data_IF_168148969627
#
_entry.id   IF_168148969627
#
_cell.length_a   1.000
_cell.length_b   1.000
_cell.length_c   1.000
_cell.angle_alpha   90.00
_cell.angle_beta   90.00
_cell.angle_gamma   90.00
#
_symmetry.space_group_name_H-M   'P 1'
#
loop_
_entity.id
_entity.type
_entity.pdbx_description
1 polymer ?
#
# COMPACT_ATOMS: atom_id res chain seq x y z
N UNK A 1 19.74 -29.67 -5.29
CA UNK A 1 18.71 -28.77 -5.44
C UNK A 1 17.99 -28.17 -4.67
N UNK A 2 17.48 -28.88 -3.76
CA UNK A 2 16.54 -28.56 -2.64
C UNK A 2 17.41 -27.37 -1.50
N UNK A 3 18.46 -27.84 -1.34
CA UNK A 3 19.33 -26.98 -0.09
C UNK A 3 19.50 -25.28 -0.91
N UNK A 4 20.21 -25.33 -2.45
CA UNK A 4 20.34 -24.10 -3.22
C UNK A 4 19.16 -23.38 -3.45
N UNK A 5 18.42 -24.03 -3.48
CA UNK A 5 16.43 -23.38 -3.35
C UNK A 5 16.46 -22.86 -2.45
N UNK A 6 17.16 -23.53 -0.66
CA UNK A 6 16.54 -23.00 0.52
C UNK A 6 17.12 -21.77 0.95
N UNK A 7 18.33 -21.80 0.78
CA UNK A 7 19.62 -20.83 0.42
C UNK A 7 18.99 -19.80 -0.06
N UNK A 8 18.96 -19.83 -1.01
CA UNK A 8 18.00 -18.47 -2.06
C UNK A 8 16.95 -18.20 -1.72
N UNK A 9 15.88 -18.75 -1.34
CA UNK A 9 14.54 -18.02 -0.72
C UNK A 9 15.17 -17.60 0.52
N UNK A 10 15.89 -17.94 1.19
CA UNK A 10 16.00 -17.48 2.79
C UNK A 10 16.79 -16.11 2.23
N UNK A 11 17.94 -15.84 1.73
CA UNK A 11 18.79 -14.63 1.06
C UNK A 11 17.77 -13.69 0.65
N UNK A 12 16.41 -14.13 -0.47
CA UNK A 12 15.71 -13.26 -1.19
C UNK A 12 15.14 -12.30 0.34
N UNK A 13 14.67 -13.91 1.38
CA UNK A 13 13.92 -12.72 2.55
C UNK A 13 14.75 -11.83 3.14
N UNK A 14 15.39 -12.11 3.07
CA UNK A 14 16.95 -11.47 3.93
C UNK A 14 16.96 -9.68 3.31
N UNK A 15 17.03 -10.13 2.05
CA UNK A 15 17.04 -8.93 1.30
C UNK A 15 15.39 -7.83 1.47
N UNK A 16 14.69 -8.45 0.82
CA UNK A 16 13.10 -8.08 1.29
C UNK A 16 13.02 -7.18 2.60
N UNK A 17 13.31 -7.91 3.66
CA UNK A 17 13.09 -7.61 4.87
C UNK A 17 14.12 -6.17 4.95
N UNK A 18 15.16 -6.48 4.65
CA UNK A 18 16.25 -5.13 4.36
C UNK A 18 15.35 -3.95 3.64
N UNK A 19 15.10 -4.14 2.70
CA UNK A 19 14.39 -3.71 1.87
C UNK A 19 13.61 -2.66 3.17
N UNK A 20 12.16 -3.40 3.45
CA UNK A 20 11.36 -2.88 4.06
C UNK A 20 11.69 -1.89 5.29
N UNK A 21 13.19 -2.35 5.94
CA UNK A 21 13.50 -1.53 6.93
C UNK A 21 13.96 0.05 6.37
N UNK A 22 14.62 -0.67 5.17
CA UNK A 22 15.10 1.15 4.32
C UNK A 22 14.24 2.29 4.48
N UNK A 23 13.26 1.24 3.93
CA UNK A 23 11.17 2.51 3.66
C UNK A 23 11.04 2.64 4.84
N UNK A 24 10.85 1.72 6.36
CA UNK A 24 10.78 2.57 7.06
C UNK A 24 11.53 3.53 7.89
N UNK A 25 12.62 3.27 7.64
CA UNK A 25 13.89 4.43 8.51
C UNK A 25 14.04 5.54 7.42
N UNK A 26 13.43 5.52 6.18
CA UNK A 26 13.42 6.83 5.29
C UNK A 26 12.84 7.35 5.40
N UNK A 27 10.95 7.08 5.60
CA UNK A 27 9.81 7.50 6.31
C UNK A 27 10.06 8.54 7.58
N UNK A 28 10.69 7.51 8.37
CA UNK A 28 11.26 8.32 9.70
C UNK A 28 12.66 9.47 9.52
N UNK A 29 13.54 9.17 8.52
CA UNK A 29 14.37 10.33 8.39
C UNK A 29 13.62 11.20 7.60
N UNK A 30 12.44 11.19 6.76
CA UNK A 30 11.72 12.18 6.23
C UNK A 30 10.61 12.61 7.26
N UNK A 31 10.38 12.70 8.25
CA UNK A 31 9.62 12.87 9.52
C UNK A 31 10.69 13.30 10.11
N UNK A 32 11.96 13.45 10.59
CA UNK A 32 12.96 14.12 11.62
C UNK A 32 13.24 15.46 10.13
N UNK A 33 13.69 15.08 9.16
CA UNK A 33 13.60 16.09 8.80
C UNK A 33 12.76 17.62 8.34
N UNK A 34 11.50 17.21 8.80
CA UNK A 34 10.38 17.93 8.82
C UNK A 34 10.25 19.41 9.61
N UNK A 35 10.92 18.76 11.13
CA UNK A 35 11.45 19.29 12.19
C UNK A 35 10.23 20.15 12.89
N UNK A 36 8.98 19.29 12.72
CA UNK A 36 8.20 19.68 13.80
C UNK A 36 7.82 18.43 15.07
N UNK A 37 7.96 18.70 16.41
CA UNK A 37 7.53 18.05 17.29
C UNK A 37 6.13 18.33 17.54
N UNK A 38 5.31 18.90 16.83
CA UNK A 38 3.66 19.03 17.54
C UNK A 38 2.81 19.51 16.11
N UNK A 39 2.18 18.58 16.85
CA UNK A 39 0.50 18.41 16.23
C UNK A 39 0.09 19.24 15.01
N UNK A 40 -0.96 18.75 13.79
CA UNK A 40 -0.75 19.43 13.06
C UNK A 40 -0.42 19.91 11.35
N UNK A 41 0.30 18.83 10.58
CA UNK A 41 0.08 19.20 9.17
C UNK A 41 -1.13 18.86 9.11
N UNK A 42 -2.23 20.01 8.42
CA UNK A 42 -3.15 19.86 8.02
C UNK A 42 -2.44 18.52 6.80
N UNK A 43 -3.59 18.13 6.69
CA UNK A 43 -3.76 17.26 5.67
C UNK A 43 -3.35 18.45 4.18
N UNK A 44 -2.28 18.27 3.21
CA UNK A 44 -2.84 19.06 2.14
C UNK A 44 -3.75 19.20 1.11
N UNK A 45 -4.72 18.67 1.81
CA UNK A 45 -5.63 18.53 0.94
C UNK A 45 -7.06 18.98 2.06
N UNK A 46 -7.00 20.21 2.48
CA UNK A 46 -8.22 20.67 3.68
C UNK A 46 -9.13 20.46 2.22
N UNK A 47 -10.53 19.61 2.27
CA UNK A 47 -11.63 19.76 1.80
C UNK A 47 -12.55 20.51 2.68
N UNK A 48 -12.34 21.76 3.00
CA UNK A 48 -13.24 22.61 3.94
C UNK A 48 -14.51 23.15 2.64
N UNK A 49 -15.31 22.52 3.14
CA UNK A 49 -16.98 22.82 1.81
C UNK A 49 -17.24 24.12 2.53
N UNK A 50 -17.51 25.02 2.29
CA UNK A 50 -18.20 26.56 2.37
C UNK A 50 -19.22 26.36 1.98
N UNK A 51 -20.24 26.95 2.56
CA UNK A 51 -21.70 26.68 2.14
C UNK A 51 -21.97 27.49 0.68
N UNK A 52 -21.08 27.68 -0.28
CA UNK A 52 -21.57 27.16 -1.24
C UNK A 52 -21.09 25.89 -2.31
N UNK A 53 -20.77 25.10 -2.08
CA UNK A 53 -20.51 23.93 -2.68
C UNK A 53 -19.19 24.02 -3.51
N UNK A 54 -18.35 24.57 -3.51
CA UNK A 54 -16.95 24.64 -3.67
C UNK A 54 -15.96 24.27 -3.31
N UNK A 55 -15.23 23.02 -3.58
CA UNK A 55 -14.47 22.40 -3.30
C UNK A 55 -13.15 23.21 -3.38
N UNK A 56 -12.64 23.89 -2.36
CA UNK A 56 -11.13 24.54 -2.91
C UNK A 56 -9.89 23.71 -2.29
N UNK A 57 -9.42 22.45 -2.65
CA UNK A 57 -8.13 21.95 -2.42
C UNK A 57 -6.97 22.81 -2.63
N UNK A 58 -6.31 23.49 -1.35
CA UNK A 58 -4.86 24.39 -2.02
C UNK A 58 -4.02 23.59 -1.79
N UNK A 59 -3.75 23.11 -2.97
CA UNK A 59 -2.20 22.52 -3.85
C UNK A 59 -1.09 23.21 -4.24
N UNK A 60 -0.46 23.63 -3.04
CA UNK A 60 1.02 24.70 -3.14
C UNK A 60 0.56 25.97 -4.08
N UNK A 61 0.13 26.63 -3.18
CA UNK A 61 -0.07 28.25 -3.65
C UNK A 61 -0.36 28.55 -5.23
N UNK A 62 -0.90 27.45 -6.05
CA UNK A 62 -1.34 27.92 -7.33
C UNK A 62 -2.65 27.56 -7.47
N UNK A 63 -3.50 28.86 -7.85
CA UNK A 63 -5.25 28.30 -8.04
C UNK A 63 -5.25 28.11 -9.32
N UNK A 64 -5.50 26.01 -9.58
CA UNK A 64 -5.85 26.00 -10.56
C UNK A 64 -7.39 25.93 -10.65
N UNK A 65 -7.65 26.59 -11.70
CA UNK A 65 -9.86 26.44 -11.69
C UNK A 65 -10.05 25.26 -12.39
N UNK A 66 -9.71 23.94 -11.93
CA UNK A 66 -9.99 22.83 -13.00
C UNK A 66 -9.91 21.79 -12.14
N UNK A 67 -11.44 21.59 -11.60
CA UNK A 67 -12.37 19.98 -10.74
C UNK A 67 -12.04 19.41 -11.60
N UNK A 68 -12.07 19.48 -12.86
CA UNK A 68 -12.51 18.46 -14.30
C UNK A 68 -11.21 17.51 -14.77
N UNK A 69 -9.79 18.88 -14.58
CA UNK A 69 -8.64 17.99 -15.34
C UNK A 69 -8.32 16.86 -14.23
N UNK A 70 -8.63 17.37 -12.45
CA UNK A 70 -7.99 16.28 -11.18
C UNK A 70 -8.99 15.14 -11.27
N UNK A 71 -10.18 15.34 -11.38
CA UNK A 71 -11.07 14.46 -11.91
C UNK A 71 -10.81 13.42 -12.61
N UNK A 72 -10.16 14.32 -13.74
CA UNK A 72 -9.97 12.74 -15.01
C UNK A 72 -8.77 12.28 -14.62
N UNK A 73 -7.61 12.77 -13.84
CA UNK A 73 -6.29 12.10 -13.84
C UNK A 73 -6.56 11.28 -12.46
N UNK A 74 -7.38 11.48 -11.44
CA UNK A 74 -7.81 10.65 -10.42
C UNK A 74 -8.56 9.53 -11.26
N UNK A 75 -9.71 9.27 -12.50
CA UNK A 75 -9.64 7.91 -13.12
C UNK A 75 -8.61 6.99 -14.08
N UNK A 76 -7.46 7.90 -14.61
CA UNK A 76 -6.45 7.47 -15.14
C UNK A 76 -5.77 6.70 -14.40
N UNK A 77 -5.69 7.56 -12.84
CA UNK A 77 -4.54 7.24 -11.93
C UNK A 77 -5.11 5.37 -11.54
N UNK A 78 -6.56 5.68 -11.28
CA UNK A 78 -7.11 4.40 -10.66
C UNK A 78 -7.15 3.31 -11.81
N UNK A 79 -7.23 3.89 -13.06
CA UNK A 79 -7.76 2.85 -14.13
C UNK A 79 -6.56 2.35 -14.89
N UNK A 80 -4.87 2.95 -14.56
CA UNK A 80 -3.46 2.06 -14.73
C UNK A 80 -2.98 1.86 -13.80
N UNK A 81 -2.65 1.73 -12.21
CA UNK A 81 -2.19 1.06 -11.46
C UNK A 81 -2.58 -0.37 -10.84
N UNK A 82 -3.56 -0.60 -10.60
CA UNK A 82 -3.59 -1.43 -9.48
C UNK A 82 -4.64 -2.95 -9.65
N UNK A 83 -6.04 -2.67 -10.01
CA UNK A 83 -6.98 -3.23 -9.78
C UNK A 83 -6.95 -5.09 -10.81
N UNK A 84 -6.42 -5.28 -11.67
CA UNK A 84 -6.66 -6.42 -12.57
C UNK A 84 -5.18 -7.32 -11.72
N UNK A 85 -4.16 -6.62 -12.35
CA UNK A 85 -3.09 -7.26 -12.01
C UNK A 85 -2.20 -7.74 -10.16
N UNK A 86 -2.58 -7.05 -9.49
CA UNK A 86 -2.65 -6.98 -8.32
C UNK A 86 -3.44 -7.72 -7.44
N UNK A 87 -4.24 -7.47 -8.37
CA UNK A 87 -5.74 -8.06 -7.43
C UNK A 87 -5.75 -9.37 -8.11
N UNK A 88 -5.57 -9.80 -9.01
CA UNK A 88 -5.49 -11.69 -9.71
C UNK A 88 -4.30 -12.05 -9.16
N UNK A 89 -3.05 -11.62 -8.73
CA UNK A 89 -2.02 -12.16 -8.13
C UNK A 89 -2.72 -12.22 -6.70
N UNK A 90 -2.86 -11.33 -5.49
CA UNK A 90 -3.59 -11.12 -4.71
C UNK A 90 -4.56 -12.63 -4.30
N UNK A 91 -5.33 -12.16 -5.49
CA UNK A 91 -6.55 -13.50 -5.72
C UNK A 91 -6.26 -15.25 -4.81
N UNK A 92 -4.72 -14.86 -6.17
CA UNK A 92 -4.09 -16.61 -6.72
C UNK A 92 -3.76 -16.80 -5.28
N UNK A 93 -3.28 -16.14 -4.10
CA UNK A 93 -2.06 -16.07 -3.22
C UNK A 93 -3.01 -16.18 -1.98
N UNK A 94 -4.42 -15.40 -2.23
CA UNK A 94 -5.67 -15.66 -0.67
C UNK A 94 -6.15 -17.26 -1.29
N UNK A 95 -6.54 -17.43 -2.30
CA UNK A 95 -6.53 -19.07 -2.34
C UNK A 95 -5.69 -20.25 -2.29
N UNK A 96 -4.24 -19.67 -2.28
CA UNK A 96 -3.33 -20.80 -2.18
C UNK A 96 -3.18 -20.63 -0.40
N UNK A 97 -3.64 -19.68 0.19
CA UNK A 97 -3.20 -19.57 1.69
C UNK A 97 -4.44 -20.52 2.07
N UNK A 98 -5.50 -20.45 1.23
CA UNK A 98 -6.75 -20.68 2.15
C UNK A 98 -6.58 -22.48 1.70
N UNK A 99 -6.48 -22.86 0.51
CA UNK A 99 -5.94 -24.02 -0.18
C UNK A 99 -5.55 -24.87 1.14
N UNK A 100 -4.59 -24.00 1.29
CA UNK A 100 -3.17 -24.80 2.07
C UNK A 100 -3.57 -24.87 3.68
N UNK A 101 -4.41 -23.77 4.25
CA UNK A 101 -4.84 -23.94 5.71
C UNK A 101 -6.08 -24.92 5.54
N UNK A 102 -7.19 -24.97 4.59
CA UNK A 102 -7.99 -26.23 4.52
C UNK A 102 -7.17 -27.73 4.67
N UNK A 103 -6.32 -27.66 3.89
CA UNK A 103 -5.33 -29.04 3.78
C UNK A 103 -4.89 -29.52 5.57
N UNK A 104 -4.16 -28.28 5.77
CA UNK A 104 -3.84 -28.66 7.11
C UNK A 104 -4.65 -29.24 8.22
N UNK A 105 -5.92 -28.20 8.84
CA UNK A 105 -6.91 -28.22 9.12
C UNK A 105 -7.77 -29.89 8.70
N UNK A 106 -8.07 -30.38 7.81
CA UNK A 106 -8.38 -31.94 7.67
C UNK A 106 -7.41 -32.87 8.00
N UNK A 107 -6.18 -32.42 7.75
CA UNK A 107 -4.81 -33.10 8.09
C UNK A 107 -5.08 -33.42 9.75
N UNK A 108 -5.02 -32.49 10.51
CA UNK A 108 -5.37 -32.55 12.12
C UNK A 108 -6.63 -33.76 12.03
N UNK A 109 -7.73 -32.82 11.52
CA UNK A 109 -8.89 -33.56 12.11
C UNK A 109 -9.00 -35.12 11.58
N UNK A 110 -8.87 -35.37 10.40
CA UNK A 110 -8.22 -37.05 9.94
C UNK A 110 -7.09 -37.84 11.21
N UNK A 111 -6.19 -36.82 11.61
CA UNK A 111 -5.20 -37.19 13.20
C UNK A 111 -5.91 -37.59 14.03
N UNK A 112 -7.86 -36.79 14.30
CA UNK A 112 -8.22 -37.30 15.59
C UNK A 112 -9.16 -38.08 15.43
N UNK A 113 -9.37 -38.95 14.92
CA UNK A 113 -10.37 -39.79 14.10
C UNK A 113 -9.73 -41.32 14.22
#
# INVERSE_FOLDING_TARGET
MVKFILKFLLLMLVLFIGVFIGMEKAHQGMQDMKGYEDVSLPPPVHITESEDGKIEAALLGNEINHTEELARKKKDLESLETFNFFSSMGKALASFVTEATKSLIDFIMGLFK
#
